data_IF_012445687059
#
_entry.id   IF_012445687059
#
_cell.length_a   1.000
_cell.length_b   1.000
_cell.length_c   1.000
_cell.angle_alpha   90.00
_cell.angle_beta   90.00
_cell.angle_gamma   90.00
#
_symmetry.space_group_name_H-M   'P 1'
#
loop_
_entity.id
_entity.type
_entity.pdbx_description
1 polymer ?
#
# COMPACT_ATOMS: atom_id res chain seq x y z
N UNK A 1 -9.99 47.76 -17.85
CA UNK A 1 -11.27 46.80 -17.58
C UNK A 1 -10.40 45.50 -17.49
N UNK A 2 -10.58 44.74 -17.00
CA UNK A 2 -9.86 43.78 -16.44
C UNK A 2 -10.73 42.10 -17.21
N UNK A 3 -9.61 41.69 -17.88
CA UNK A 3 -10.40 40.20 -18.46
C UNK A 3 -9.90 39.31 -17.57
N UNK A 4 -10.84 38.07 -16.96
CA UNK A 4 -10.79 37.13 -16.32
C UNK A 4 -11.12 36.26 -16.86
N UNK A 5 -10.10 35.42 -16.78
CA UNK A 5 -10.06 33.91 -17.40
C UNK A 5 -10.06 32.88 -16.52
N UNK A 6 -10.94 31.98 -16.58
CA UNK A 6 -11.15 30.77 -15.64
C UNK A 6 -10.08 29.73 -15.92
N UNK A 7 -9.73 29.11 -15.31
CA UNK A 7 -8.57 27.51 -15.68
C UNK A 7 -8.45 26.84 -14.06
N UNK A 8 -9.56 25.69 -14.76
CA UNK A 8 -9.68 24.55 -13.63
C UNK A 8 -8.55 23.96 -13.32
N UNK A 9 -8.01 23.59 -12.10
CA UNK A 9 -6.93 23.20 -11.72
C UNK A 9 -6.96 21.34 -11.94
N UNK A 10 -6.81 21.39 -12.79
CA UNK A 10 -6.77 19.50 -13.08
C UNK A 10 -5.49 19.04 -12.47
N UNK A 11 -5.18 18.12 -11.19
CA UNK A 11 -4.13 17.85 -10.46
C UNK A 11 -4.10 16.52 -11.88
N UNK A 12 -3.18 17.48 -12.49
CA UNK A 12 -1.90 16.38 -13.62
C UNK A 12 -1.51 15.50 -13.00
N UNK A 13 -1.57 14.90 -12.06
CA UNK A 13 -0.58 13.53 -11.62
C UNK A 13 0.66 13.34 -12.98
N UNK A 14 1.70 13.13 -12.61
CA UNK A 14 2.49 13.05 -13.71
C UNK A 14 2.26 11.13 -14.04
N UNK A 15 2.03 10.03 -14.90
CA UNK A 15 1.87 8.66 -14.98
C UNK A 15 3.51 8.70 -15.00
N UNK A 16 4.05 8.19 -13.53
CA UNK A 16 5.23 8.07 -14.02
C UNK A 16 5.76 7.09 -14.98
N UNK A 17 6.35 7.54 -15.87
CA UNK A 17 6.81 6.33 -17.22
C UNK A 17 7.86 5.48 -16.58
N UNK A 18 7.41 4.36 -17.16
CA UNK A 18 8.13 2.91 -16.31
C UNK A 18 9.38 3.04 -17.08
N UNK A 19 10.73 3.04 -16.61
CA UNK A 19 11.67 2.56 -16.43
C UNK A 19 11.47 1.07 -16.57
N UNK A 20 12.00 -0.07 -17.69
CA UNK A 20 11.92 -1.53 -17.07
C UNK A 20 13.00 -1.71 -16.11
N UNK A 21 12.39 -2.20 -15.04
CA UNK A 21 13.76 -3.05 -13.85
C UNK A 21 14.04 -2.14 -12.37
N UNK A 22 13.74 -1.12 -12.31
CA UNK A 22 13.75 -0.53 -11.22
C UNK A 22 12.61 -0.68 -10.27
N UNK A 23 11.54 -0.48 -10.34
CA UNK A 23 10.00 -0.19 -9.47
C UNK A 23 9.51 -1.80 -9.76
N UNK A 24 8.95 -2.09 -9.20
CA UNK A 24 7.83 -3.15 -8.53
C UNK A 24 6.31 -2.54 -8.34
N UNK A 25 5.47 -3.31 -8.62
CA UNK A 25 4.11 -2.65 -8.54
C UNK A 25 3.49 -3.94 -8.53
N UNK A 26 2.29 -3.53 -7.12
CA UNK A 26 1.69 -5.07 -6.58
C UNK A 26 0.41 -4.15 -6.44
N UNK A 27 -1.04 -4.76 -6.82
CA UNK A 27 -2.07 -3.86 -6.60
C UNK A 27 -3.36 -5.70 -6.39
N UNK A 28 -3.79 -5.10 -5.18
CA UNK A 28 -4.90 -5.81 -4.80
C UNK A 28 -6.41 -4.87 -5.43
N UNK A 29 -7.29 -5.72 -4.83
CA UNK A 29 -8.88 -4.99 -4.51
C UNK A 29 -8.38 -3.65 -3.82
N UNK A 30 -7.76 -3.72 -2.91
CA UNK A 30 -7.90 -2.50 -2.26
C UNK A 30 -6.58 -1.27 -1.63
N UNK A 31 -5.30 -2.10 -2.69
CA UNK A 31 -4.63 -1.38 -2.26
C UNK A 31 -3.55 -1.53 -3.51
N UNK A 32 -2.63 -0.43 -3.90
CA UNK A 32 -1.67 -0.61 -4.92
C UNK A 32 -0.40 -0.14 -4.41
N UNK A 33 0.75 -0.90 -4.59
CA UNK A 33 1.76 -0.36 -3.87
C UNK A 33 2.93 -0.64 -4.74
N UNK A 34 4.17 0.07 -4.75
CA UNK A 34 5.20 0.64 -5.43
C UNK A 34 6.63 0.22 -4.77
N UNK A 35 7.63 -0.96 -5.00
CA UNK A 35 8.32 -1.03 -4.68
C UNK A 35 9.60 -0.48 -5.58
N UNK A 36 10.50 0.23 -4.63
CA UNK A 36 12.06 1.21 -5.51
C UNK A 36 12.81 0.32 -5.15
N UNK A 37 13.53 -0.49 -5.70
CA UNK A 37 14.77 -1.59 -5.44
C UNK A 37 15.99 -1.06 -5.50
N UNK A 38 16.40 0.07 -5.71
CA UNK A 38 17.39 0.98 -5.52
C UNK A 38 17.52 1.54 -4.29
N UNK A 39 16.76 1.97 -3.69
CA UNK A 39 16.18 2.52 -2.41
C UNK A 39 15.47 1.92 -1.18
N UNK A 40 14.87 0.10 -2.01
CA UNK A 40 14.34 0.15 -0.45
C UNK A 40 12.90 0.57 -0.14
N UNK A 41 12.37 2.11 -1.18
CA UNK A 41 11.40 2.74 -1.07
C UNK A 41 10.05 2.24 -1.11
N UNK A 42 8.98 2.07 -0.07
CA UNK A 42 7.73 1.40 -0.55
C UNK A 42 6.87 2.37 -0.61
N UNK A 43 6.12 2.50 -1.39
CA UNK A 43 4.91 3.61 -1.79
C UNK A 43 3.61 3.01 -1.97
N UNK A 44 2.57 3.28 -1.77
CA UNK A 44 1.05 2.70 -2.02
C UNK A 44 0.38 3.67 -1.79
N UNK A 45 -1.01 3.65 -2.21
CA UNK A 45 -2.49 4.09 -2.78
C UNK A 45 -3.16 3.09 -2.38
N UNK A 46 -4.36 3.77 -1.67
CA UNK A 46 -5.50 3.03 -1.21
C UNK A 46 -6.51 3.06 -2.57
N UNK A 47 -7.01 2.07 -3.14
CA UNK A 47 -8.27 1.71 -3.81
C UNK A 47 -9.39 1.59 -4.04
N UNK A 48 -9.53 1.32 -2.61
CA UNK A 48 -11.07 1.32 -2.38
C UNK A 48 -11.07 1.42 -0.49
N UNK A 49 -12.34 1.72 -0.38
CA UNK A 49 -12.77 1.70 1.19
C UNK A 49 -12.72 3.36 1.54
N UNK A 50 -12.80 3.48 2.98
CA UNK A 50 -13.16 4.97 3.27
C UNK A 50 -11.80 6.08 2.94
N UNK A 51 -10.74 5.09 2.88
CA UNK A 51 -9.67 6.10 2.58
C UNK A 51 -8.90 6.26 0.98
N UNK A 52 -9.97 5.66 0.24
CA UNK A 52 -9.63 5.82 -1.79
C UNK A 52 -9.56 6.74 -1.87
N UNK A 53 -8.17 6.86 -2.78
CA UNK A 53 -7.60 7.53 -3.33
C UNK A 53 -6.10 8.07 -2.46
N UNK A 54 -6.27 7.90 -1.14
CA UNK A 54 -5.30 8.69 -0.60
C UNK A 54 -4.10 7.62 -0.65
N UNK A 55 -2.73 8.61 -0.48
CA UNK A 55 -1.53 8.02 -0.25
C UNK A 55 -1.43 7.21 1.29
N UNK A 56 -0.83 6.44 1.14
CA UNK A 56 -0.32 5.86 2.50
C UNK A 56 0.45 6.93 3.53
N UNK A 57 1.48 7.29 2.23
CA UNK A 57 2.36 8.58 2.57
C UNK A 57 1.71 9.53 3.49
N UNK A 58 0.45 9.93 3.02
CA UNK A 58 0.13 11.25 3.53
C UNK A 58 -0.87 10.66 4.78
N UNK A 59 -1.14 9.40 5.43
CA UNK A 59 -1.85 9.13 6.39
C UNK A 59 -1.11 8.88 7.88
N UNK A 60 -1.47 9.13 8.59
CA UNK A 60 -1.04 9.37 10.23
C UNK A 60 -1.46 7.60 10.41
N UNK A 61 -0.69 6.98 11.46
CA UNK A 61 -0.60 5.62 12.22
C UNK A 61 -1.95 5.28 12.50
N UNK A 62 -3.16 6.22 12.90
CA UNK A 62 -4.34 5.73 13.62
C UNK A 62 -4.91 5.73 12.36
N UNK A 63 -5.01 6.15 11.15
CA UNK A 63 -6.12 5.84 10.00
C UNK A 63 -5.39 4.82 9.17
N UNK A 64 -3.71 4.53 9.36
CA UNK A 64 -3.04 3.44 8.56
C UNK A 64 -3.69 1.77 9.78
N UNK A 65 -3.93 2.46 10.82
CA UNK A 65 -4.22 0.97 11.75
C UNK A 65 -6.00 0.73 11.36
N UNK A 66 -7.09 1.76 11.40
CA UNK A 66 -8.05 1.86 10.81
C UNK A 66 -8.06 1.35 9.24
N UNK A 67 -7.67 1.28 8.79
CA UNK A 67 -7.37 0.82 6.90
C UNK A 67 -7.06 -0.55 7.22
N UNK A 68 -6.30 -1.07 8.44
CA UNK A 68 -6.07 -2.36 8.56
C UNK A 68 -6.89 -3.33 9.08
N UNK A 69 -8.22 -2.40 10.16
CA UNK A 69 -9.46 -3.16 10.34
C UNK A 69 -10.13 -3.51 9.04
N UNK A 70 -10.29 -2.37 8.44
CA UNK A 70 -11.20 -2.85 7.34
C UNK A 70 -11.30 -3.55 6.00
N UNK A 71 -9.32 -3.82 6.19
CA UNK A 71 -8.82 -5.24 5.17
C UNK A 71 -8.83 -6.47 5.68
N UNK A 72 -10.04 -6.60 6.76
CA UNK A 72 -10.04 -7.96 7.83
C UNK A 72 -10.80 -9.37 6.65
N UNK A 73 -10.82 -8.54 5.58
CA UNK A 73 -11.54 -9.27 4.56
C UNK A 73 -10.93 -9.59 3.53
N UNK A 74 -9.86 -9.07 3.08
CA UNK A 74 -8.64 -9.24 2.23
C UNK A 74 -7.37 -9.39 2.70
N UNK A 75 -6.90 -10.63 2.89
CA UNK A 75 -5.77 -11.04 3.65
C UNK A 75 -4.34 -10.90 2.99
N UNK A 76 -4.42 -10.60 1.55
CA UNK A 76 -3.37 -10.16 0.55
C UNK A 76 -3.38 -8.40 1.07
N UNK A 77 -3.80 -8.00 0.72
CA UNK A 77 -4.02 -6.03 0.93
C UNK A 77 -3.92 -5.85 2.55
N UNK A 78 -3.93 -7.11 3.52
CA UNK A 78 -3.59 -7.05 5.06
C UNK A 78 -1.91 -7.11 4.89
N UNK A 79 -1.24 -8.23 4.51
CA UNK A 79 -0.16 -7.85 4.21
C UNK A 79 0.88 -7.44 3.84
N UNK A 80 0.48 -6.61 2.78
CA UNK A 80 0.99 -5.45 1.79
C UNK A 80 0.70 -4.38 2.99
N UNK A 81 -0.01 -4.35 3.49
CA UNK A 81 -0.34 -2.67 4.33
C UNK A 81 0.54 -3.03 5.55
N UNK A 82 0.97 -4.19 6.33
CA UNK A 82 1.65 -4.51 7.43
C UNK A 82 3.43 -4.35 6.92
N UNK A 83 3.64 -4.44 5.61
CA UNK A 83 4.68 -4.28 4.74
C UNK A 83 5.37 -3.13 5.16
N UNK A 84 4.31 -2.21 4.61
CA UNK A 84 4.41 -0.67 5.05
C UNK A 84 5.04 0.09 6.18
N UNK A 85 3.65 -0.35 7.14
CA UNK A 85 3.59 -0.27 8.34
C UNK A 85 5.03 -0.65 9.17
N UNK A 86 5.66 -2.16 8.84
CA UNK A 86 6.72 -2.75 9.58
C UNK A 86 8.30 -1.11 9.02
N UNK A 87 7.89 -0.92 7.71
CA UNK A 87 9.08 -0.21 7.61
C UNK A 87 8.90 1.40 7.78
N UNK A 88 7.73 1.84 8.43
CA UNK A 88 7.39 3.31 8.22
C UNK A 88 7.12 3.58 10.08
N UNK A 89 6.50 2.62 11.15
CA UNK A 89 6.27 2.74 12.58
C UNK A 89 6.48 1.22 13.25
N UNK A 90 7.94 0.70 13.30
CA UNK A 90 8.26 -0.46 13.69
C UNK A 90 7.94 -1.15 15.48
N UNK A 91 6.77 0.07 15.65
CA UNK A 91 6.09 -0.29 16.88
C UNK A 91 4.56 -0.31 16.97
N UNK A 92 4.17 -0.35 15.72
CA UNK A 92 2.83 -0.24 15.00
C UNK A 92 1.79 -1.43 15.46
N UNK A 93 2.00 -2.17 15.87
CA UNK A 93 1.54 -3.51 16.14
C UNK A 93 1.11 -3.59 17.47
N UNK A 94 1.71 -2.80 18.52
CA UNK A 94 1.05 -2.59 19.75
C UNK A 94 0.12 -2.19 19.96
N UNK A 95 0.22 -1.28 19.07
CA UNK A 95 -1.27 -0.19 19.11
C UNK A 95 -2.10 -0.91 18.04
N UNK A 96 -2.02 -1.75 17.54
CA UNK A 96 -3.15 -2.36 16.55
C UNK A 96 -3.70 -3.94 17.77
N UNK A 97 -2.63 -4.05 18.55
CA UNK A 97 -3.33 -5.35 19.29
C UNK A 97 -4.10 -4.57 20.53
N UNK A 98 -3.48 -3.68 21.19
CA UNK A 98 -4.53 -3.06 21.94
C UNK A 98 -5.73 -2.65 21.94
N UNK A 99 -6.14 -2.34 20.52
CA UNK A 99 -6.96 -1.79 20.11
C UNK A 99 -8.20 -2.82 19.57
N UNK A 100 -7.30 -4.42 18.97
CA UNK A 100 -8.02 -5.37 19.09
C UNK A 100 -8.59 -6.18 19.79
N UNK A 101 -9.65 -5.93 20.33
CA UNK A 101 -10.66 -6.72 21.48
C UNK A 101 -10.15 -8.66 21.12
N UNK A 102 -9.26 -9.21 22.26
CA UNK A 102 -9.81 -10.56 22.76
C UNK A 102 -9.51 -11.86 21.59
N UNK A 103 -8.38 -12.25 21.61
CA UNK A 103 -7.70 -13.48 21.62
C UNK A 103 -7.56 -14.43 20.18
N UNK A 104 -6.18 -14.22 19.87
CA UNK A 104 -5.60 -15.66 19.60
C UNK A 104 -4.04 -15.43 19.21
N UNK A 105 -2.82 -15.72 20.06
CA UNK A 105 -1.43 -15.50 19.56
C UNK A 105 -1.46 -16.08 18.72
N UNK A 106 -1.26 -16.05 17.14
CA UNK A 106 -0.70 -16.40 16.20
C UNK A 106 1.05 -15.84 15.98
N UNK A 107 1.74 -17.00 16.16
CA UNK A 107 3.39 -16.80 15.92
C UNK A 107 3.53 -16.26 14.38
N UNK A 108 4.75 -15.63 14.53
CA UNK A 108 5.07 -15.09 12.90
C UNK A 108 5.36 -16.07 12.13
N UNK A 109 4.70 -16.39 11.23
CA UNK A 109 5.27 -17.22 9.81
C UNK A 109 6.01 -16.04 9.24
N UNK A 110 7.31 -16.83 9.36
CA UNK A 110 8.06 -16.01 8.44
C UNK A 110 7.65 -16.16 6.83
N UNK A 111 7.56 -14.38 6.46
CA UNK A 111 7.46 -14.67 4.97
C UNK A 111 7.71 -13.61 4.67
N UNK A 112 9.26 -13.28 4.92
CA UNK A 112 10.24 -12.95 4.13
C UNK A 112 9.98 -13.24 2.66
N UNK A 113 9.02 -12.65 1.73
CA UNK A 113 9.21 -12.53 0.30
C UNK A 113 10.01 -11.47 -0.14
N UNK A 114 10.81 -11.36 0.03
CA UNK A 114 12.10 -10.82 -0.59
C UNK A 114 13.02 -11.95 -1.57
N UNK A 115 12.52 -11.63 -3.28
CA UNK A 115 13.06 -11.56 -4.25
C UNK A 115 12.27 -12.75 -5.09
N UNK A 116 11.51 -12.40 -6.51
CA UNK A 116 11.29 -12.62 -7.90
C UNK A 116 11.69 -14.33 -7.34
N UNK A 117 10.49 -14.89 -7.88
CA UNK A 117 9.94 -15.78 -8.86
C UNK A 117 8.68 -15.30 -9.13
N UNK A 118 7.76 -14.87 -10.80
CA UNK A 118 8.47 -15.74 -11.60
C UNK A 118 7.97 -16.93 -12.09
N UNK A 119 6.80 -17.54 -12.25
CA UNK A 119 6.34 -18.66 -12.90
C UNK A 119 4.75 -18.35 -12.88
N UNK A 120 4.91 -18.54 -14.71
CA UNK A 120 3.46 -19.17 -15.59
C UNK A 120 2.34 -18.12 -15.94
N UNK A 121 2.48 -17.29 -16.16
CA UNK A 121 1.52 -16.86 -17.40
C UNK A 121 1.54 -17.22 -18.90
N UNK A 122 2.18 -18.12 -19.34
CA UNK A 122 2.79 -18.68 -21.02
C UNK A 122 1.81 -19.61 -21.06
N UNK A 123 0.91 -19.48 -21.75
CA UNK A 123 -0.44 -20.28 -21.83
C UNK A 123 0.33 -20.41 -23.37
N UNK A 124 0.78 -21.54 -23.51
CA UNK A 124 1.07 -22.53 -24.86
C UNK A 124 1.13 -23.51 -24.25
N UNK A 125 0.08 -23.93 -25.33
CA UNK A 125 -0.77 -25.65 -25.73
C UNK A 125 0.99 -26.61 -26.02
#
# INVERSE_FOLDING_TARGET
AALAWYGSMRMNRPAAKLAPGKRSTVRTAALEMELDHDTGGLEGLVLAGRHEGKMLGSMGLAELQQLYRELSGDPESRQLLETYLDGRFPIWRKDADANGGEGLGVAPGSGAMTKEEAYKILGLE
#
